data_IF_842769017112
#
_entry.id   IF_842769017112
#
_cell.length_a   1.000
_cell.length_b   1.000
_cell.length_c   1.000
_cell.angle_alpha   90.00
_cell.angle_beta   90.00
_cell.angle_gamma   90.00
#
_symmetry.space_group_name_H-M   'P 1'
#
loop_
_entity.id
_entity.type
_entity.pdbx_description
1 polymer ?
#
# COMPACT_ATOMS: atom_id res chain seq x y z
N UNK A 1 -15.49 -43.71 20.58
CA UNK A 1 -15.62 -42.94 18.99
C UNK A 1 -15.22 -43.99 18.36
N UNK A 2 -15.55 -44.20 17.12
CA UNK A 2 -15.29 -45.16 15.71
C UNK A 2 -14.25 -44.72 15.31
N UNK A 3 -13.17 -45.15 14.68
CA UNK A 3 -11.70 -44.89 14.29
C UNK A 3 -12.45 -43.92 13.03
N UNK A 4 -13.67 -44.25 12.12
CA UNK A 4 -14.20 -43.57 11.05
C UNK A 4 -14.15 -42.47 11.42
N UNK A 5 -14.80 -42.09 12.41
CA UNK A 5 -15.33 -40.81 13.37
C UNK A 5 -13.87 -40.11 13.61
N UNK A 6 -12.99 -40.82 13.99
CA UNK A 6 -12.03 -39.67 14.23
C UNK A 6 -11.23 -39.59 13.27
N UNK A 7 -11.16 -40.17 12.07
CA UNK A 7 -10.08 -39.77 10.82
C UNK A 7 -11.10 -38.78 10.24
N UNK A 8 -12.69 -38.62 10.27
CA UNK A 8 -13.33 -37.70 9.42
C UNK A 8 -13.10 -36.81 10.30
N UNK A 9 -12.77 -36.33 11.66
CA UNK A 9 -12.64 -34.94 12.36
C UNK A 9 -11.14 -34.73 12.12
N UNK A 10 -9.96 -35.39 11.95
CA UNK A 10 -8.93 -35.31 11.86
C UNK A 10 -8.59 -34.37 10.13
N UNK A 11 -9.09 -35.03 9.52
CA UNK A 11 -9.18 -34.37 8.18
C UNK A 11 -10.90 -32.82 7.98
N UNK A 12 -11.10 -33.05 8.72
CA UNK A 12 -12.13 -31.61 8.55
C UNK A 12 -11.11 -30.67 9.19
N UNK A 13 -10.41 -30.66 10.76
CA UNK A 13 -9.57 -30.01 10.91
C UNK A 13 -8.53 -29.23 9.87
N UNK A 14 -7.80 -30.60 9.19
CA UNK A 14 -6.90 -29.88 8.27
C UNK A 14 -7.48 -28.99 7.38
N UNK A 15 -8.85 -29.47 6.79
CA UNK A 15 -9.32 -28.30 5.73
C UNK A 15 -9.51 -26.90 6.32
N UNK A 16 -10.15 -27.32 7.55
CA UNK A 16 -10.30 -25.75 8.26
C UNK A 16 -9.23 -24.88 8.65
N UNK A 17 -8.64 -25.40 8.58
CA UNK A 17 -6.96 -25.14 9.23
C UNK A 17 -6.11 -24.45 7.46
N UNK A 18 -6.13 -25.43 6.44
CA UNK A 18 -5.67 -24.93 5.30
C UNK A 18 -6.49 -23.77 4.49
N UNK A 19 -7.86 -23.86 4.88
CA UNK A 19 -8.58 -22.93 4.60
C UNK A 19 -8.41 -21.70 5.21
N UNK A 20 -7.83 -21.40 6.32
CA UNK A 20 -7.55 -20.48 7.09
C UNK A 20 -6.54 -19.61 6.77
N UNK A 21 -5.41 -20.56 6.59
CA UNK A 21 -4.07 -20.08 5.97
C UNK A 21 -4.03 -19.31 4.70
N UNK A 22 -5.45 -19.76 3.70
CA UNK A 22 -5.44 -19.10 2.13
C UNK A 22 -6.59 -18.01 2.81
N UNK A 23 -7.02 -17.64 3.19
CA UNK A 23 -7.95 -16.91 3.52
C UNK A 23 -7.03 -15.83 4.80
N UNK A 24 -6.32 -15.93 5.08
CA UNK A 24 -5.07 -14.97 5.65
C UNK A 24 -4.17 -14.65 4.32
N UNK A 25 -3.88 -15.38 3.49
CA UNK A 25 -2.67 -14.77 2.68
C UNK A 25 -3.82 -14.13 1.73
N UNK A 26 -4.65 -14.62 0.62
CA UNK A 26 -5.29 -13.45 0.50
C UNK A 26 -6.10 -11.96 1.17
N UNK A 27 -5.94 -12.08 2.20
CA UNK A 27 -6.62 -10.96 3.19
C UNK A 27 -5.23 -9.56 3.14
N UNK A 28 -4.16 -10.40 3.38
CA UNK A 28 -2.47 -10.16 3.05
C UNK A 28 -2.48 -9.27 1.74
N UNK A 29 -2.49 -9.84 0.76
CA UNK A 29 -2.78 -9.40 -0.95
C UNK A 29 -3.55 -8.19 -1.26
N UNK A 30 -4.86 -7.98 -0.31
CA UNK A 30 -5.66 -7.29 -0.73
C UNK A 30 -5.48 -6.16 0.40
N UNK A 31 -4.41 -5.57 0.95
CA UNK A 31 -3.45 -4.63 1.38
C UNK A 31 -2.84 -4.00 0.04
N UNK A 32 -3.56 -3.05 -0.77
CA UNK A 32 -3.33 -2.50 -2.31
C UNK A 32 -2.67 -1.40 -1.38
N UNK A 33 -1.61 -1.01 -1.58
CA UNK A 33 -1.01 0.65 -2.14
C UNK A 33 -2.35 1.44 -2.27
N UNK A 34 -2.88 1.85 -0.82
CA UNK A 34 -4.40 2.41 -1.53
C UNK A 34 -3.72 3.81 -1.73
N UNK A 35 -3.96 4.34 -3.14
CA UNK A 35 -4.95 5.77 -3.05
C UNK A 35 -3.94 6.64 -2.73
N UNK A 36 -2.74 6.58 -3.91
CA UNK A 36 -2.10 7.93 -4.28
C UNK A 36 -2.62 8.58 -5.37
N UNK A 37 -2.87 10.02 -5.51
CA UNK A 37 -3.83 10.85 -6.44
C UNK A 37 -2.14 10.50 -7.45
N UNK A 38 -2.65 10.12 -8.79
CA UNK A 38 -1.93 10.23 -10.24
C UNK A 38 -2.06 11.40 -10.96
N UNK A 39 -1.28 11.86 -11.41
CA UNK A 39 -1.20 13.67 -12.33
C UNK A 39 -1.78 13.03 -13.39
N UNK A 40 -2.46 13.56 -13.90
CA UNK A 40 -3.83 13.79 -15.03
C UNK A 40 -3.92 15.50 -15.11
N UNK A 41 -4.35 14.94 -16.51
CA UNK A 41 -4.32 17.03 -17.57
C UNK A 41 -5.40 17.92 -16.76
N UNK A 42 -6.11 17.14 -16.20
CA UNK A 42 -7.66 17.66 -15.53
C UNK A 42 -7.56 18.47 -13.94
N UNK A 43 -6.02 18.25 -13.24
CA UNK A 43 -5.43 18.86 -12.52
C UNK A 43 -4.81 19.86 -12.28
N UNK A 44 -5.08 20.81 -12.30
CA UNK A 44 -4.88 22.46 -12.17
C UNK A 44 -3.38 22.52 -11.09
N UNK A 45 -2.89 23.23 -11.53
CA UNK A 45 -1.52 23.81 -11.13
C UNK A 45 -1.84 23.64 -9.47
N UNK A 46 -2.38 24.57 -9.43
CA UNK A 46 -3.22 24.85 -7.83
C UNK A 46 -3.09 23.97 -7.29
N UNK A 47 -4.19 23.01 -7.57
CA UNK A 47 -4.77 21.26 -7.17
C UNK A 47 -3.15 20.48 -6.89
N UNK A 48 -2.36 20.62 -7.64
CA UNK A 48 -0.98 19.80 -7.29
C UNK A 48 -0.24 20.23 -6.33
N UNK A 49 -0.47 21.58 -6.28
CA UNK A 49 0.11 22.22 -5.11
C UNK A 49 -0.43 21.97 -3.79
N UNK A 50 -1.72 22.20 -3.55
CA UNK A 50 -2.44 21.35 -2.37
C UNK A 50 -2.32 19.87 -2.21
N UNK A 51 -2.36 18.99 -3.23
CA UNK A 51 -1.96 17.86 -2.67
C UNK A 51 -0.86 17.70 -2.21
N UNK A 52 0.26 18.28 -2.49
CA UNK A 52 1.59 17.58 -2.18
C UNK A 52 1.67 18.28 -0.96
N UNK A 53 1.16 19.80 -0.74
CA UNK A 53 0.94 20.02 0.74
C UNK A 53 0.21 19.72 1.73
N UNK A 54 -0.99 19.10 1.16
CA UNK A 54 -2.03 18.07 2.16
C UNK A 54 -0.98 16.38 2.51
N UNK A 55 -0.11 16.52 1.60
CA UNK A 55 0.48 15.15 1.46
C UNK A 55 1.23 14.82 2.69
N UNK A 56 2.53 15.70 2.30
CA UNK A 56 3.25 16.24 3.14
C UNK A 56 3.13 16.56 4.80
N UNK A 57 1.68 17.28 5.19
CA UNK A 57 1.26 17.67 6.15
C UNK A 57 0.94 16.12 6.71
N UNK A 58 0.43 15.56 6.29
CA UNK A 58 -0.30 14.04 6.65
C UNK A 58 0.32 13.11 6.49
N UNK A 59 1.71 13.34 5.91
CA UNK A 59 2.58 12.12 5.76
C UNK A 59 2.49 10.61 7.07
N UNK A 60 2.18 9.60 6.22
CA UNK A 60 1.77 8.24 7.33
C UNK A 60 0.51 8.13 7.46
N UNK A 61 -0.48 9.01 6.97
CA UNK A 61 -1.92 8.87 7.20
C UNK A 61 -2.30 7.70 6.52
N UNK A 62 -2.29 7.32 5.04
CA UNK A 62 -2.83 6.02 4.62
C UNK A 62 -1.52 4.72 4.72
N UNK A 63 -0.15 4.90 4.39
CA UNK A 63 0.50 4.05 4.83
C UNK A 63 1.79 4.84 5.28
N UNK A 64 3.14 4.25 5.51
CA UNK A 64 4.20 4.68 5.98
C UNK A 64 4.79 5.39 4.66
N UNK A 65 5.11 7.08 4.99
CA UNK A 65 5.87 7.78 4.21
C UNK A 65 5.06 7.93 3.34
N UNK A 66 3.68 8.01 2.79
CA UNK A 66 2.75 8.08 1.94
C UNK A 66 2.52 9.65 1.42
N UNK A 67 2.63 10.56 2.40
CA UNK A 67 2.68 12.10 2.01
C UNK A 67 3.88 12.66 1.00
N UNK A 68 4.76 11.86 1.34
CA UNK A 68 6.36 11.69 0.55
C UNK A 68 6.21 11.36 -0.81
N UNK A 69 5.94 10.12 -0.87
CA UNK A 69 5.29 9.05 -1.94
C UNK A 69 4.50 10.36 -2.63
N UNK A 70 3.21 10.65 -2.13
CA UNK A 70 2.45 11.69 -3.17
C UNK A 70 2.87 13.00 -3.36
N UNK A 71 3.84 13.53 -2.76
CA UNK A 71 4.48 14.30 -3.43
C UNK A 71 4.97 14.27 -4.60
N UNK A 72 5.78 13.33 -4.27
CA UNK A 72 7.04 12.66 -5.69
C UNK A 72 6.05 11.94 -6.78
N UNK A 73 5.18 11.76 -6.43
CA UNK A 73 4.34 11.35 -7.77
C UNK A 73 4.20 12.67 -8.29
N UNK A 74 3.96 13.36 -7.86
CA UNK A 74 3.42 15.09 -8.87
C UNK A 74 4.90 15.97 -9.52
N UNK A 75 5.79 15.50 -9.11
CA UNK A 75 7.27 16.00 -9.43
C UNK A 75 7.38 15.83 -10.51
N UNK A 76 7.97 17.36 -11.00
CA UNK A 76 8.55 17.19 -12.37
C UNK A 76 9.81 16.48 -12.83
N UNK A 77 9.53 15.72 -14.05
CA UNK A 77 10.19 14.40 -13.83
C UNK A 77 12.20 15.04 -14.34
N UNK A 78 12.17 16.39 -14.31
CA UNK A 78 13.24 16.94 -14.22
C UNK A 78 14.07 16.77 -12.81
N UNK A 79 13.23 17.33 -12.34
CA UNK A 79 13.42 17.22 -10.58
C UNK A 79 13.64 16.01 -9.68
N UNK A 80 12.73 15.04 -10.63
CA UNK A 80 12.86 13.53 -10.31
C UNK A 80 14.68 13.33 -10.79
N UNK A 81 14.80 13.03 -11.50
CA UNK A 81 15.91 13.03 -11.93
C UNK A 81 17.42 13.41 -11.22
N UNK A 82 17.01 14.63 -10.51
CA UNK A 82 17.64 15.73 -9.53
C UNK A 82 17.81 14.95 -8.32
N UNK A 83 16.72 14.48 -7.95
CA UNK A 83 16.93 13.92 -6.38
C UNK A 83 16.86 12.74 -6.54
N UNK A 84 16.75 11.76 -7.24
CA UNK A 84 17.17 10.61 -8.08
C UNK A 84 15.54 9.82 -7.66
N UNK A 85 15.76 8.43 -7.14
CA UNK A 85 14.58 7.59 -7.58
C UNK A 85 13.73 7.57 -5.90
N UNK A 86 12.70 7.48 -5.78
CA UNK A 86 12.07 7.64 -4.78
C UNK A 86 12.45 7.58 -3.24
N UNK A 87 13.47 6.42 -3.06
CA UNK A 87 14.02 6.15 -1.65
C UNK A 87 14.71 7.16 -1.43
N UNK A 88 15.81 7.82 -2.46
CA UNK A 88 16.77 8.82 -2.17
C UNK A 88 15.88 10.13 -1.96
N UNK A 89 14.81 10.88 -2.66
CA UNK A 89 13.77 11.32 -2.21
C UNK A 89 13.31 11.35 -0.76
N UNK A 90 13.14 10.29 -0.37
CA UNK A 90 12.80 10.16 1.24
C UNK A 90 13.38 10.66 1.98
N UNK A 91 14.42 10.32 2.03
CA UNK A 91 16.27 10.41 3.20
C UNK A 91 15.89 11.99 2.82
N UNK A 92 15.73 12.46 1.46
CA UNK A 92 15.86 14.08 1.48
C UNK A 92 15.29 14.56 2.62
N UNK A 93 14.08 14.17 2.30
CA UNK A 93 12.44 15.25 3.30
C UNK A 93 12.46 15.17 4.83
N UNK A 94 13.35 13.52 4.79
CA UNK A 94 13.36 13.50 6.46
C UNK A 94 14.77 13.92 6.91
#
# INVERSE_FOLDING_TARGET
>A
MKKKEKDFLKTLKKLLLTFSITFLYLLNTTVLKADLINPKSSIKPREVVEIQLTGLMNNNEKFKDSGIEQTWNFAHPENKKNTGPLPNFKQMIK
#
